data_IF_789979152217
#
_entry.id   IF_789979152217
#
_cell.length_a   1.000
_cell.length_b   1.000
_cell.length_c   1.000
_cell.angle_alpha   90.00
_cell.angle_beta   90.00
_cell.angle_gamma   90.00
#
_symmetry.space_group_name_H-M   'P 1'
#
loop_
_entity.id
_entity.type
_entity.pdbx_description
1 polymer ?
#
# COMPACT_ATOMS: atom_id res chain seq x y z
N UNK A 1 -7.10 22.64 -26.11
CA UNK A 1 -6.44 21.11 -26.05
C UNK A 1 -5.86 21.32 -24.74
N UNK A 2 -5.48 21.00 -23.64
CA UNK A 2 -4.56 21.00 -22.49
C UNK A 2 -3.96 19.96 -22.83
N UNK A 3 -2.25 19.98 -23.16
CA UNK A 3 -1.19 19.48 -23.29
C UNK A 3 -1.60 18.18 -22.60
N UNK A 4 -1.58 17.01 -23.32
CA UNK A 4 -1.60 15.76 -22.25
C UNK A 4 -0.28 15.68 -20.96
N UNK A 5 -0.70 15.35 -19.95
CA UNK A 5 0.37 15.65 -18.68
C UNK A 5 1.00 14.24 -19.07
N UNK A 6 2.58 14.37 -19.33
CA UNK A 6 3.48 13.63 -19.61
C UNK A 6 3.95 13.08 -18.17
N UNK A 7 3.22 11.83 -17.60
CA UNK A 7 3.87 11.34 -16.60
C UNK A 7 5.60 11.11 -16.69
N UNK A 8 6.14 11.38 -15.54
CA UNK A 8 7.47 10.63 -15.48
C UNK A 8 7.67 9.77 -14.59
N UNK A 9 8.49 8.47 -15.07
CA UNK A 9 8.58 7.31 -14.35
C UNK A 9 9.13 7.53 -12.92
N UNK A 10 8.56 6.85 -12.22
CA UNK A 10 9.12 7.22 -9.95
C UNK A 10 8.50 8.05 -9.52
N UNK A 11 7.71 9.26 -10.30
CA UNK A 11 6.47 10.74 -9.74
C UNK A 11 5.46 10.03 -9.28
N UNK A 12 5.60 10.46 -8.23
CA UNK A 12 4.78 10.27 -7.13
C UNK A 12 3.02 11.24 -7.70
N UNK A 13 2.36 11.54 -8.33
CA UNK A 13 1.43 12.67 -8.47
C UNK A 13 0.11 12.30 -7.46
N UNK A 14 -0.17 12.82 -6.86
CA UNK A 14 -0.96 13.43 -5.74
C UNK A 14 -2.16 13.95 -5.82
N UNK A 15 -3.40 14.39 -4.28
CA UNK A 15 -4.66 15.07 -4.58
C UNK A 15 -4.37 15.72 -5.98
N UNK A 16 -4.56 17.06 -6.21
CA UNK A 16 -5.26 17.80 -7.46
C UNK A 16 -4.34 17.16 -8.75
N UNK A 17 -2.96 16.95 -8.60
CA UNK A 17 -2.20 16.42 -9.34
C UNK A 17 -3.12 14.69 -10.16
N UNK A 18 -3.13 14.15 -9.54
CA UNK A 18 -3.65 13.08 -9.56
C UNK A 18 -5.15 13.21 -10.12
N UNK A 19 -6.21 13.79 -9.56
CA UNK A 19 -7.39 14.58 -10.11
C UNK A 19 -7.53 15.17 -11.23
N UNK A 20 -6.35 15.85 -11.46
CA UNK A 20 -6.46 16.80 -12.91
C UNK A 20 -6.42 15.48 -14.19
N UNK A 21 -6.09 14.19 -14.08
CA UNK A 21 -6.19 13.31 -14.98
C UNK A 21 -7.21 12.35 -14.87
N UNK A 22 -8.15 12.82 -14.13
CA UNK A 22 -9.62 11.78 -14.35
C UNK A 22 -10.21 12.37 -14.92
N UNK A 23 -10.94 11.40 -16.13
CA UNK A 23 -11.79 12.07 -17.29
C UNK A 23 -13.37 12.35 -16.33
N UNK A 24 -13.55 12.73 -15.92
CA UNK A 24 -14.48 13.55 -14.51
C UNK A 24 -14.54 14.56 -14.40
N UNK A 25 -15.60 15.69 -14.78
CA UNK A 25 -15.40 16.91 -14.10
C UNK A 25 -15.57 17.04 -12.71
N UNK A 26 -14.15 17.21 -12.04
CA UNK A 26 -14.27 17.91 -10.46
C UNK A 26 -14.71 18.70 -10.41
N UNK A 27 -15.79 19.13 -9.61
CA UNK A 27 -16.36 19.99 -9.06
C UNK A 27 -15.35 20.72 -7.72
N UNK A 28 -14.55 21.64 -8.27
CA UNK A 28 -13.68 21.53 -6.89
C UNK A 28 -14.81 22.76 -5.61
N UNK A 29 -14.71 21.89 -4.91
CA UNK A 29 -15.58 22.53 -3.45
C UNK A 29 -14.43 23.64 -3.39
N UNK A 30 -15.39 24.62 -2.70
CA UNK A 30 -14.47 25.66 -1.78
C UNK A 30 -14.02 25.46 -0.48
N UNK A 31 -13.30 25.88 0.14
CA UNK A 31 -12.50 25.47 1.42
C UNK A 31 -14.09 25.84 2.28
N UNK A 32 -14.50 26.94 2.28
CA UNK A 32 -15.20 27.20 3.00
C UNK A 32 -16.77 26.46 3.01
N UNK A 33 -16.74 25.45 2.05
CA UNK A 33 -17.77 24.30 1.92
C UNK A 33 -17.51 23.37 2.67
N UNK A 34 -16.00 23.06 2.87
CA UNK A 34 -15.31 21.76 3.60
C UNK A 34 -16.66 21.38 4.92
N UNK A 35 -17.11 20.66 5.58
CA UNK A 35 -17.46 20.46 6.91
C UNK A 35 -16.31 20.20 7.10
N UNK A 36 -16.40 19.98 8.76
CA UNK A 36 -15.46 20.04 9.72
C UNK A 36 -16.14 18.52 9.96
N UNK A 37 -15.07 17.80 10.17
CA UNK A 37 -15.26 16.76 10.75
C UNK A 37 -15.99 16.20 12.52
N UNK A 38 -16.88 15.66 12.14
CA UNK A 38 -17.74 16.09 13.56
C UNK A 38 -16.41 15.26 14.89
N UNK A 39 -16.72 15.68 16.10
CA UNK A 39 -16.52 14.99 16.94
C UNK A 39 -16.14 13.84 17.32
N UNK A 40 -16.89 12.47 17.10
CA UNK A 40 -17.25 11.34 16.99
C UNK A 40 -15.89 10.48 16.08
N UNK A 41 -15.98 11.44 14.69
CA UNK A 41 -14.88 10.75 14.21
C UNK A 41 -13.13 10.99 14.53
N UNK A 42 -13.23 12.06 15.42
CA UNK A 42 -11.61 12.68 15.45
C UNK A 42 -11.29 11.27 16.74
N UNK A 43 -9.85 11.42 16.31
CA UNK A 43 -9.13 10.42 17.20
C UNK A 43 -8.23 11.10 17.87
N UNK A 44 -7.78 10.42 19.58
CA UNK A 44 -6.91 10.98 20.11
C UNK A 44 -5.54 10.60 19.80
N UNK A 45 -4.58 11.04 19.57
CA UNK A 45 -3.07 10.79 19.23
C UNK A 45 -2.55 10.54 20.50
N UNK A 46 -2.10 9.04 20.86
CA UNK A 46 -1.29 8.80 21.22
C UNK A 46 0.15 9.79 22.27
N UNK A 47 0.02 9.94 23.44
CA UNK A 47 1.43 10.57 24.32
C UNK A 47 2.72 9.76 23.58
N UNK A 48 2.50 8.63 24.08
CA UNK A 48 3.63 7.73 23.23
C UNK A 48 3.89 7.25 21.58
N UNK A 49 4.76 8.44 21.02
CA UNK A 49 5.09 7.44 19.43
C UNK A 49 5.97 7.16 19.45
N UNK A 50 7.21 6.72 20.54
CA UNK A 50 8.61 5.74 20.09
C UNK A 50 8.34 4.77 19.24
N UNK A 51 8.03 3.67 19.80
CA UNK A 51 6.89 2.57 19.06
C UNK A 51 7.05 2.75 17.82
N UNK A 52 5.92 3.98 17.31
CA UNK A 52 5.38 4.29 16.02
C UNK A 52 6.26 4.81 15.05
N UNK A 53 7.53 5.67 15.60
CA UNK A 53 8.99 6.17 14.94
C UNK A 53 9.44 5.07 14.74
N UNK A 54 9.83 3.93 15.37
CA UNK A 54 10.89 2.92 15.53
C UNK A 54 10.15 2.25 13.93
N UNK A 55 8.92 1.64 13.97
CA UNK A 55 8.23 1.00 12.85
C UNK A 55 8.72 1.98 11.51
N UNK A 56 8.28 3.11 11.66
CA UNK A 56 8.49 4.09 10.18
C UNK A 56 10.22 4.13 10.15
N UNK A 57 10.80 4.04 11.32
CA UNK A 57 12.33 3.83 10.27
C UNK A 57 12.74 3.39 9.61
N UNK A 58 11.97 1.49 10.12
CA UNK A 58 12.67 0.24 10.04
C UNK A 58 12.03 0.40 8.68
N UNK A 59 11.17 0.82 8.10
CA UNK A 59 10.10 0.86 7.07
C UNK A 59 10.70 1.60 5.96
N UNK A 60 11.22 3.07 6.37
CA UNK A 60 12.43 3.73 5.19
C UNK A 60 13.31 3.28 5.10
N UNK A 61 14.29 2.85 6.06
CA UNK A 61 15.57 2.50 6.02
C UNK A 61 15.11 0.79 4.96
N UNK A 62 14.26 0.27 4.93
CA UNK A 62 14.19 -1.14 3.92
C UNK A 62 13.68 -0.66 2.69
N UNK A 63 13.61 0.77 2.25
CA UNK A 63 12.55 1.17 1.26
C UNK A 63 11.30 0.32 1.05
N UNK A 64 10.37 0.22 1.88
CA UNK A 64 9.09 -0.46 2.13
C UNK A 64 8.16 0.41 2.39
N UNK A 65 7.10 0.08 1.69
CA UNK A 65 5.75 0.88 1.98
C UNK A 65 4.59 0.34 2.48
N UNK A 66 3.83 1.34 3.38
CA UNK A 66 2.25 0.89 3.79
C UNK A 66 1.43 1.86 3.86
N UNK A 67 0.24 1.29 3.57
CA UNK A 67 -0.79 2.06 3.32
C UNK A 67 -1.41 2.54 4.44
N UNK A 68 -0.83 2.08 5.83
CA UNK A 68 -0.86 3.28 7.06
C UNK A 68 -0.50 4.60 6.93
N UNK A 69 0.83 4.28 6.01
CA UNK A 69 1.05 5.83 5.95
C UNK A 69 0.47 6.40 4.30
N UNK A 70 0.92 5.53 3.37
CA UNK A 70 0.82 6.21 2.05
C UNK A 70 -1.20 6.55 1.73
N UNK A 71 -1.74 6.40 2.71
CA UNK A 71 -3.54 6.68 2.91
C UNK A 71 -4.02 7.54 4.26
N UNK A 72 -2.88 7.83 4.90
CA UNK A 72 -3.21 8.83 6.26
C UNK A 72 -3.81 8.19 7.21
N UNK A 73 -4.23 6.66 7.31
CA UNK A 73 -4.46 6.38 8.27
C UNK A 73 -4.94 6.88 9.78
N UNK A 74 -5.82 7.21 9.87
CA UNK A 74 -5.99 7.72 11.72
C UNK A 74 -5.96 6.03 12.86
N UNK A 75 -5.89 5.11 12.14
CA UNK A 75 -5.83 4.14 13.01
C UNK A 75 -4.54 3.61 13.67
N UNK A 76 -3.25 3.90 12.68
CA UNK A 76 -1.54 3.93 12.61
C UNK A 76 -1.27 3.32 13.56
N UNK A 77 -1.39 4.16 14.47
CA UNK A 77 -0.98 4.02 16.40
C UNK A 77 -1.33 2.83 17.18
N UNK A 78 -3.00 2.79 16.90
CA UNK A 78 -3.64 1.45 17.37
C UNK A 78 -3.21 0.39 17.29
N UNK A 79 -3.18 -0.09 15.91
CA UNK A 79 -2.59 -1.21 14.66
C UNK A 79 -1.31 -1.82 15.07
N UNK A 80 -0.28 -0.69 14.77
CA UNK A 80 1.11 -1.00 15.41
C UNK A 80 1.43 -1.18 16.71
N UNK A 81 0.51 -0.88 17.73
CA UNK A 81 0.67 -0.79 19.26
C UNK A 81 0.43 -2.48 19.29
N UNK A 82 -0.62 -2.96 18.61
CA UNK A 82 -1.08 -4.12 18.61
C UNK A 82 -0.51 -5.26 18.29
N UNK A 83 0.82 -4.90 17.40
CA UNK A 83 1.26 -5.90 16.76
C UNK A 83 0.72 -6.04 15.41
N UNK A 84 -0.06 -5.39 14.57
CA UNK A 84 0.08 -5.73 13.65
C UNK A 84 -0.22 -4.97 12.54
N UNK A 85 0.40 -4.82 11.67
CA UNK A 85 0.35 -3.58 10.05
C UNK A 85 -0.26 -3.99 8.81
N UNK A 86 -0.06 -3.02 7.75
CA UNK A 86 -0.12 -3.55 6.80
C UNK A 86 0.56 -3.09 5.52
N UNK A 87 1.58 -4.06 4.73
CA UNK A 87 2.37 -3.32 4.16
C UNK A 87 2.26 -3.33 2.69
N UNK A 88 2.47 -2.27 1.96
CA UNK A 88 2.01 -1.93 0.24
C UNK A 88 3.03 -2.40 -0.59
N UNK A 89 3.39 -3.39 -0.92
CA UNK A 89 4.23 -3.98 -2.10
C UNK A 89 4.24 -3.81 -3.69
N UNK A 90 5.04 -3.98 -4.11
CA UNK A 90 5.29 -3.49 -5.75
C UNK A 90 5.25 -2.12 -5.74
N UNK A 91 5.45 -1.09 -4.33
CA UNK A 91 5.95 0.49 -4.58
C UNK A 91 4.57 1.25 -4.23
N UNK A 92 5.30 2.64 -3.83
CA UNK A 92 3.99 3.52 -3.80
C UNK A 92 3.01 4.07 -4.76
N UNK A 93 3.66 4.09 -6.43
CA UNK A 93 2.79 4.39 -7.72
C UNK A 93 1.77 3.24 -8.12
N UNK A 94 0.56 3.83 -8.14
CA UNK A 94 -0.72 3.13 -8.80
C UNK A 94 -0.79 3.49 -9.83
N UNK A 95 -0.46 2.40 -11.23
CA UNK A 95 -1.14 2.49 -12.62
C UNK A 95 -2.49 3.35 -12.63
N UNK A 96 -3.26 2.78 -11.85
CA UNK A 96 -4.91 3.04 -11.54
C UNK A 96 -4.65 4.41 -10.83
N UNK A 97 -6.29 5.16 -10.80
CA UNK A 97 -6.28 6.61 -10.68
C UNK A 97 -7.95 6.32 -9.72
N UNK A 98 -8.19 6.15 -9.01
CA UNK A 98 -8.93 5.80 -8.24
C UNK A 98 -9.22 7.19 -7.34
N UNK A 99 -10.69 7.81 -7.58
CA UNK A 99 -10.84 9.39 -7.18
C UNK A 99 -11.01 9.46 -5.42
N UNK A 100 -10.99 7.86 -4.65
CA UNK A 100 -11.34 8.43 -3.26
C UNK A 100 -9.92 7.75 -2.65
N UNK A 101 -8.98 7.34 -3.52
CA UNK A 101 -7.46 6.67 -3.18
C UNK A 101 -6.33 7.56 -2.97
N UNK A 102 -5.47 8.07 -1.85
CA UNK A 102 -4.57 8.95 -1.49
C UNK A 102 -3.27 8.35 -2.31
N UNK A 103 -3.45 6.71 -2.57
CA UNK A 103 -2.33 6.54 -2.76
C UNK A 103 -1.50 7.12 -4.65
N UNK A 104 -0.69 7.44 -4.60
CA UNK A 104 -0.13 8.68 -5.75
C UNK A 104 -0.24 7.50 -7.10
N UNK A 105 -0.88 8.07 -8.31
CA UNK A 105 -0.64 8.04 -9.29
C UNK A 105 0.21 7.88 -10.00
N UNK A 106 1.07 7.25 -11.08
CA UNK A 106 1.99 7.58 -12.07
C UNK A 106 2.08 6.52 -12.72
N UNK A 107 4.05 6.33 -13.54
CA UNK A 107 4.53 5.60 -14.04
C UNK A 107 5.61 4.77 -12.56
N UNK A 108 4.89 3.67 -12.48
CA UNK A 108 5.74 2.77 -11.53
C UNK A 108 7.03 2.65 -12.51
N UNK A 109 7.94 2.32 -11.38
CA UNK A 109 9.17 1.65 -11.70
C UNK A 109 9.16 -0.17 -11.17
N UNK A 110 10.47 -0.34 -12.13
CA UNK A 110 10.18 -1.99 -11.68
C UNK A 110 10.66 -2.29 -10.68
N UNK A 111 9.44 -3.29 -10.29
CA UNK A 111 9.73 -3.91 -8.84
C UNK A 111 10.96 -4.45 -7.78
N UNK A 112 10.88 -4.11 -6.98
CA UNK A 112 12.18 -4.59 -5.94
C UNK A 112 12.55 -5.86 -5.92
N UNK A 113 13.19 -6.73 -6.93
CA UNK A 113 13.36 -8.51 -6.67
C UNK A 113 13.63 -8.81 -5.10
N UNK A 114 14.29 -7.72 -4.60
CA UNK A 114 14.31 -8.00 -2.89
C UNK A 114 13.47 -7.72 -2.09
N UNK A 115 12.22 -7.01 -2.16
CA UNK A 115 10.85 -6.77 -1.61
C UNK A 115 10.62 -7.34 -0.72
N UNK A 116 10.60 -8.88 -1.34
CA UNK A 116 10.20 -9.90 -0.24
C UNK A 116 11.19 -10.67 0.78
N UNK A 117 12.18 -9.91 0.45
CA UNK A 117 12.76 -10.98 1.91
C UNK A 117 12.99 -9.06 2.70
N UNK A 118 13.38 -8.16 2.14
CA UNK A 118 13.28 -7.25 3.50
C UNK A 118 11.95 -7.00 3.97
N UNK A 119 10.69 -7.22 3.50
CA UNK A 119 9.34 -7.44 3.87
C UNK A 119 9.61 -8.38 5.20
N UNK A 120 10.08 -9.58 4.72
CA UNK A 120 9.91 -11.01 5.73
C UNK A 120 11.23 -10.56 6.67
N UNK A 121 12.30 -9.88 6.72
CA UNK A 121 13.08 -9.60 7.75
C UNK A 121 12.30 -8.45 8.55
N UNK A 122 11.63 -7.31 7.76
CA UNK A 122 11.41 -6.52 8.52
C UNK A 122 10.29 -6.85 9.76
N UNK A 123 9.21 -7.58 9.20
CA UNK A 123 8.21 -8.20 9.82
C UNK A 123 8.96 -9.10 10.57
N UNK A 124 9.74 -9.94 10.97
CA UNK A 124 10.68 -10.46 12.15
C UNK A 124 11.08 -9.82 13.16
N UNK A 125 11.94 -8.74 12.56
CA UNK A 125 12.70 -7.53 13.62
C UNK A 125 11.04 -6.65 14.32
N UNK A 126 9.97 -6.95 13.66
CA UNK A 126 9.49 -6.10 14.51
C UNK A 126 8.35 -6.58 15.19
N UNK A 127 8.63 -7.96 15.53
CA UNK A 127 7.98 -8.91 15.62
C UNK A 127 6.43 -9.29 15.77
N UNK A 128 5.84 -8.73 15.08
CA UNK A 128 4.41 -8.75 14.40
C UNK A 128 3.70 -10.36 14.49
N UNK A 129 2.28 -10.34 14.89
CA UNK A 129 1.94 -11.28 15.04
C UNK A 129 0.77 -11.18 13.62
N UNK A 130 0.49 -10.26 12.77
CA UNK A 130 -0.32 -10.41 12.00
C UNK A 130 -0.01 -9.36 10.93
N UNK A 131 0.13 -9.87 9.86
CA UNK A 131 0.44 -8.52 9.12
C UNK A 131 -0.69 -9.24 7.68
N UNK A 132 -1.22 -7.89 6.99
CA UNK A 132 -1.92 -7.63 5.83
C UNK A 132 -0.87 -6.77 4.88
N UNK A 133 -0.85 -8.06 3.70
CA UNK A 133 0.00 -7.68 2.36
C UNK A 133 -1.34 -7.14 1.51
N UNK A 134 -1.07 -5.94 1.28
CA UNK A 134 -1.82 -4.73 -0.18
C UNK A 134 -0.70 -4.78 -1.39
N UNK A 135 -1.34 -4.48 -2.21
CA UNK A 135 -0.49 -3.55 -3.63
C UNK A 135 -0.87 -2.74 -3.58
N UNK A 136 -0.30 -1.66 -4.63
CA UNK A 136 -0.84 -0.59 -5.62
C UNK A 136 -1.16 -1.87 -7.05
N UNK A 137 -2.37 -1.03 -8.02
CA UNK A 137 -2.14 -1.87 -9.08
C UNK A 137 -1.11 -1.79 -10.18
N UNK A 138 -1.28 -3.15 -10.80
CA UNK A 138 0.52 -3.02 -11.68
C UNK A 138 0.24 -3.40 -12.73
N UNK A 139 -0.89 -2.59 -13.24
CA UNK A 139 -1.38 -2.92 -14.95
C UNK A 139 -0.24 -3.18 -15.87
N UNK A 140 1.17 -2.75 -15.94
CA UNK A 140 2.63 -3.09 -16.22
C UNK A 140 3.00 -4.05 -16.53
N UNK A 141 2.66 -5.18 -15.40
CA UNK A 141 3.30 -6.51 -15.23
C UNK A 141 2.36 -7.32 -16.01
N UNK A 142 2.91 -8.98 -16.43
CA UNK A 142 2.09 -9.26 -17.30
C UNK A 142 1.15 -10.39 -16.11
N UNK A 143 1.23 -10.50 -14.82
CA UNK A 143 0.52 -11.00 -14.18
C UNK A 143 -0.38 -10.27 -12.89
N UNK A 144 -0.19 -9.22 -13.03
CA UNK A 144 -0.60 -7.49 -12.11
C UNK A 144 -0.21 -7.87 -10.98
N UNK A 145 1.40 -8.21 -10.74
CA UNK A 145 1.87 -8.63 -9.30
C UNK A 145 1.75 -9.67 -8.76
N UNK A 146 0.99 -10.97 -9.05
CA UNK A 146 0.58 -12.03 -8.36
C UNK A 146 1.77 -12.96 -8.09
N UNK A 147 3.07 -12.83 -8.57
CA UNK A 147 3.81 -13.19 -8.51
C UNK A 147 5.07 -12.87 -6.69
N UNK A 148 4.71 -11.51 -7.23
CA UNK A 148 5.25 -11.06 -6.13
C UNK A 148 4.81 -10.80 -4.66
N UNK A 149 3.39 -11.04 -5.11
CA UNK A 149 2.74 -11.73 -3.79
C UNK A 149 3.06 -13.05 -3.13
N UNK A 150 2.74 -13.75 -3.96
CA UNK A 150 3.80 -15.58 -3.37
C UNK A 150 4.68 -15.51 -3.39
N UNK A 151 5.91 -14.77 -3.91
CA UNK A 151 7.33 -14.49 -3.22
C UNK A 151 7.30 -13.74 -1.89
N UNK A 152 6.63 -12.78 -1.73
CA UNK A 152 6.36 -12.06 -0.40
C UNK A 152 5.85 -13.06 0.87
N UNK A 153 4.40 -13.70 0.70
CA UNK A 153 4.12 -15.08 1.43
C UNK A 153 5.24 -15.83 1.86
N UNK A 154 5.65 -16.38 0.76
CA UNK A 154 6.91 -17.78 1.21
C UNK A 154 7.80 -17.18 2.13
N UNK A 155 8.52 -15.86 1.40
CA UNK A 155 9.51 -15.43 2.04
C UNK A 155 9.32 -14.69 3.55
N UNK A 156 8.22 -14.27 4.03
CA UNK A 156 7.47 -14.18 5.19
C UNK A 156 7.33 -15.36 6.53
N UNK A 157 6.97 -16.50 5.66
CA UNK A 157 6.76 -17.77 6.18
C UNK A 157 7.98 -18.43 6.54
N UNK A 158 8.68 -18.56 5.51
CA UNK A 158 9.88 -18.98 6.09
C UNK A 158 11.25 -18.14 6.99
N UNK A 159 10.41 -16.64 7.48
CA UNK A 159 11.04 -16.22 8.37
C UNK A 159 10.34 -16.31 9.37
N UNK A 160 9.26 -16.31 9.48
CA UNK A 160 8.33 -15.99 10.64
C UNK A 160 6.97 -17.21 10.59
N UNK A 161 7.34 -18.51 10.77
CA UNK A 161 6.43 -19.33 10.28
C UNK A 161 4.71 -19.36 11.48
N UNK A 162 4.85 -18.78 12.47
CA UNK A 162 4.15 -18.69 13.06
C UNK A 162 3.19 -17.00 13.06
N UNK A 163 3.30 -16.90 11.99
CA UNK A 163 2.21 -15.37 11.75
C UNK A 163 1.15 -15.36 11.10
N UNK A 164 0.29 -15.15 10.75
CA UNK A 164 -0.77 -14.83 10.31
C UNK A 164 -0.19 -13.88 9.19
N UNK A 165 -0.83 -14.10 7.97
CA UNK A 165 -1.01 -13.28 6.75
C UNK A 165 -2.78 -13.23 6.07
N UNK A 166 -2.73 -12.10 5.47
CA UNK A 166 -3.63 -11.80 5.23
C UNK A 166 -3.24 -10.72 3.64
N UNK A 167 -4.35 -11.32 3.14
CA UNK A 167 -4.08 -10.56 1.58
C UNK A 167 -5.46 -9.68 1.00
N UNK A 168 -5.06 -8.16 1.05
CA UNK A 168 -6.01 -7.47 0.04
C UNK A 168 -5.55 -7.21 -1.23
N UNK A 169 -6.11 -7.96 -2.21
CA UNK A 169 -5.25 -8.23 -3.63
C UNK A 169 -5.99 -6.73 -4.56
N UNK A 170 -5.56 -6.49 -5.60
CA UNK A 170 -6.18 -5.86 -6.83
C UNK A 170 -7.30 -6.78 -7.58
N UNK A 171 -7.51 -6.28 -8.65
CA UNK A 171 -9.08 -6.98 -9.69
C UNK A 171 -8.12 -7.76 -10.32
N UNK A 172 -7.15 -7.60 -10.55
CA UNK A 172 -5.86 -8.32 -11.52
C UNK A 172 -6.30 -8.48 -13.33
N UNK A 173 -7.08 -7.13 -13.60
CA UNK A 173 -8.03 -7.31 -14.54
C UNK A 173 -7.32 -7.66 -16.12
N UNK A 174 -7.66 -8.56 -16.09
CA UNK A 174 -7.27 -9.05 -17.64
C UNK A 174 -6.27 -10.11 -17.23
N UNK A 175 -5.81 -10.55 -16.01
CA UNK A 175 -5.40 -11.62 -15.89
C UNK A 175 -5.53 -12.59 -14.76
N UNK A 176 -6.60 -12.31 -14.48
CA UNK A 176 -7.08 -13.27 -13.04
C UNK A 176 -7.06 -14.32 -13.05
N UNK A 177 -7.16 -15.57 -14.00
CA UNK A 177 -6.70 -16.68 -14.01
C UNK A 177 -5.08 -17.14 -13.78
N UNK A 178 -4.63 -16.15 -13.86
CA UNK A 178 -2.98 -16.47 -13.75
C UNK A 178 -2.58 -15.92 -12.82
N UNK A 179 -3.10 -14.91 -11.99
CA UNK A 179 -3.02 -14.53 -10.70
C UNK A 179 -3.04 -15.76 -9.80
N UNK A 180 -4.97 -16.08 -10.14
CA UNK A 180 -5.50 -17.07 -9.30
C UNK A 180 -4.69 -18.46 -9.18
N UNK A 181 -3.99 -19.05 -10.50
CA UNK A 181 -3.35 -19.71 -10.19
C UNK A 181 -1.49 -19.85 -9.57
N UNK A 182 -1.45 -18.59 -9.35
CA UNK A 182 -0.16 -18.18 -8.81
C UNK A 182 -0.66 -18.29 -7.33
N UNK A 183 -1.36 -17.41 -7.04
CA UNK A 183 -1.72 -16.81 -5.33
C UNK A 183 -2.47 -18.68 -4.74
N UNK A 184 -3.04 -19.30 -5.52
CA UNK A 184 -3.55 -21.06 -5.15
C UNK A 184 -1.93 -21.75 -4.83
N UNK A 185 -1.09 -21.53 -5.20
CA UNK A 185 0.08 -22.00 -5.03
C UNK A 185 0.79 -21.50 -3.72
N UNK A 186 0.75 -20.63 -3.28
CA UNK A 186 1.20 -19.55 -1.98
C UNK A 186 0.11 -19.10 -1.19
N UNK A 187 -0.93 -19.59 -0.58
CA UNK A 187 -2.10 -19.11 -0.61
C UNK A 187 -1.69 -18.40 1.07
N UNK A 188 -2.00 -16.97 1.84
CA UNK A 188 -2.50 -16.74 2.52
C UNK A 188 -3.07 -16.80 3.52
N UNK A 189 -3.29 -16.93 4.94
CA UNK A 189 -4.57 -17.58 5.64
C UNK A 189 -6.26 -16.57 5.76
N UNK A 190 -5.78 -15.35 5.49
CA UNK A 190 -7.20 -14.58 5.09
C UNK A 190 -6.76 -14.12 3.57
#
# INVERSE_FOLDING_TARGET
MSKPIQMERGVKYRDADKMALIPVKTVVTERQELLRKPEWMKIKLPADSTRIQGIKAAMRKNGLHSVCEEASCPNLSECFNHGTATFMILGAICTRRCPFCDVAHGRPIAPDANEPEKLAQTIADMALRYVVITSVDRDDLRDGGAQHFADCISAIRAKSPNIKIETLVPDFRGRMDRALEILTATPPDV
#
